data_IF_669547333946
#
_entry.id   IF_669547333946
#
_cell.length_a   1.000
_cell.length_b   1.000
_cell.length_c   1.000
_cell.angle_alpha   90.00
_cell.angle_beta   90.00
_cell.angle_gamma   90.00
#
_symmetry.space_group_name_H-M   'P 1'
#
loop_
_entity.id
_entity.type
_entity.pdbx_description
1 polymer ?
#
# COMPACT_ATOMS: atom_id res chain seq x y z
N UNK A 1 25.19 -41.22 9.82
CA UNK A 1 24.46 -40.99 8.44
C UNK A 1 23.31 -40.74 8.36
N UNK A 2 22.59 -41.48 8.31
CA UNK A 2 21.04 -41.08 8.26
C UNK A 2 20.23 -39.58 8.97
N UNK A 3 20.87 -39.47 10.25
CA UNK A 3 20.15 -38.38 10.65
C UNK A 3 20.73 -37.23 10.15
N UNK A 4 21.95 -36.98 9.74
CA UNK A 4 22.77 -36.06 9.12
C UNK A 4 21.95 -35.09 7.81
N UNK A 5 21.95 -36.34 7.12
CA UNK A 5 20.75 -35.98 5.90
C UNK A 5 19.40 -35.45 5.91
N UNK A 6 18.85 -35.97 7.41
CA UNK A 6 17.54 -35.86 7.58
C UNK A 6 17.47 -34.36 8.01
N UNK A 7 18.82 -33.63 8.88
CA UNK A 7 19.20 -32.17 9.09
C UNK A 7 19.15 -31.07 8.02
N UNK A 8 20.38 -31.83 7.13
CA UNK A 8 20.33 -31.14 5.79
C UNK A 8 18.85 -30.55 4.56
N UNK A 9 17.87 -31.73 5.12
CA UNK A 9 16.82 -31.61 4.29
C UNK A 9 15.57 -30.77 4.92
N UNK A 10 15.92 -30.85 6.13
CA UNK A 10 14.69 -29.88 6.52
C UNK A 10 14.93 -28.28 6.97
N UNK A 11 16.55 -28.07 6.84
CA UNK A 11 17.00 -26.58 6.57
C UNK A 11 16.61 -26.69 5.12
N UNK A 12 17.08 -27.21 4.08
CA UNK A 12 16.38 -26.54 2.45
C UNK A 12 14.70 -26.42 2.64
N UNK A 13 14.05 -27.18 3.43
CA UNK A 13 12.39 -27.23 3.46
C UNK A 13 12.35 -25.29 4.31
N UNK A 14 13.00 -25.10 5.14
CA UNK A 14 12.64 -23.79 5.96
C UNK A 14 13.44 -23.17 5.11
N UNK A 15 14.08 -22.89 4.23
CA UNK A 15 14.88 -22.01 3.28
C UNK A 15 13.83 -21.45 2.38
N UNK A 16 13.23 -22.54 1.71
CA UNK A 16 12.37 -22.08 0.00
C UNK A 16 10.63 -21.47 0.77
N UNK A 17 10.37 -21.39 2.35
CA UNK A 17 9.21 -21.02 2.64
C UNK A 17 9.16 -19.41 2.75
N UNK A 18 10.55 -18.86 2.36
CA UNK A 18 10.88 -17.13 2.52
C UNK A 18 10.46 -16.67 1.24
N UNK A 19 11.01 -17.20 0.04
CA UNK A 19 10.65 -16.74 -1.32
C UNK A 19 9.34 -16.83 -1.80
N UNK A 20 8.25 -16.17 -1.32
CA UNK A 20 6.83 -16.06 -2.32
C UNK A 20 7.08 -14.82 -3.00
N UNK A 21 6.62 -14.89 -3.91
CA UNK A 21 6.70 -13.66 -4.72
C UNK A 21 5.86 -12.72 -4.49
N UNK A 22 6.24 -11.23 -3.99
CA UNK A 22 4.99 -10.11 -3.91
C UNK A 22 4.58 -9.85 -4.86
N UNK A 23 3.52 -10.25 -5.13
CA UNK A 23 2.47 -9.67 -6.29
C UNK A 23 3.23 -7.86 -6.86
N UNK A 24 3.42 -7.06 -5.47
CA UNK A 24 3.65 -6.04 -5.79
C UNK A 24 5.33 -5.87 -5.33
N UNK A 25 5.66 -5.19 -6.53
CA UNK A 25 7.70 -5.39 -6.84
C UNK A 25 7.68 -4.30 -5.40
N UNK A 26 9.16 -4.04 -4.72
CA UNK A 26 9.53 -3.42 -4.54
C UNK A 26 9.59 -1.86 -4.47
N UNK A 27 9.96 -1.68 -5.81
CA UNK A 27 9.57 -0.31 -6.74
C UNK A 27 8.09 0.33 -6.50
N UNK A 28 7.55 -0.44 -6.83
CA UNK A 28 6.06 -0.27 -6.74
C UNK A 28 5.77 0.14 -5.68
N UNK A 29 6.04 -0.33 -4.16
CA UNK A 29 5.96 -0.18 -2.74
C UNK A 29 6.01 0.82 -2.57
N UNK A 30 7.16 1.13 -2.94
CA UNK A 30 8.13 2.22 -2.55
C UNK A 30 7.29 3.72 -3.39
N UNK A 31 6.97 3.38 -4.66
CA UNK A 31 6.78 3.99 -5.22
C UNK A 31 4.54 4.98 -4.41
N UNK A 32 4.18 3.89 -4.27
CA UNK A 32 3.06 3.90 -3.58
C UNK A 32 3.71 4.61 -1.99
N UNK A 33 4.21 4.42 -1.13
CA UNK A 33 4.39 4.41 0.21
C UNK A 33 4.48 6.42 -0.02
N UNK A 34 5.15 7.12 -1.51
CA UNK A 34 5.49 8.22 -1.51
C UNK A 34 4.57 8.96 -1.95
N UNK A 35 3.46 8.04 -2.82
CA UNK A 35 2.09 8.84 -2.93
C UNK A 35 1.12 8.96 -1.46
N UNK A 36 1.30 7.89 -1.19
CA UNK A 36 0.58 7.99 0.18
C UNK A 36 1.01 8.90 1.39
N UNK A 37 2.01 9.11 1.56
CA UNK A 37 2.23 10.24 2.45
C UNK A 37 1.61 11.29 1.57
N UNK A 38 1.53 12.15 0.77
CA UNK A 38 0.99 12.97 -0.37
C UNK A 38 -0.66 13.25 0.03
N UNK A 39 -0.93 11.74 0.00
CA UNK A 39 -2.87 11.45 0.10
C UNK A 39 -3.03 12.02 1.68
N UNK A 40 -1.95 11.49 2.83
CA UNK A 40 -2.24 11.39 4.00
C UNK A 40 -2.53 13.22 4.20
N UNK A 41 -1.51 13.80 3.11
CA UNK A 41 -1.50 15.03 4.11
C UNK A 41 -3.01 15.75 3.46
N UNK A 42 -2.91 15.75 2.12
CA UNK A 42 -4.64 15.75 1.10
C UNK A 42 -5.23 15.65 2.14
N UNK A 43 -5.64 14.44 2.41
CA UNK A 43 -6.88 13.83 3.25
C UNK A 43 -7.30 14.74 4.33
N UNK A 44 -6.25 14.94 5.12
CA UNK A 44 -6.44 16.55 6.47
C UNK A 44 -6.96 17.05 5.92
N UNK A 45 -6.13 18.09 5.40
CA UNK A 45 -6.69 19.14 4.31
C UNK A 45 -7.79 19.25 3.57
N UNK A 46 -8.30 18.17 2.73
CA UNK A 46 -10.01 18.31 2.50
C UNK A 46 -10.79 18.55 3.48
N UNK A 47 -10.58 18.29 4.61
CA UNK A 47 -11.90 18.51 5.98
C UNK A 47 -11.45 19.22 6.75
N UNK A 48 -10.01 19.70 6.96
CA UNK A 48 -9.92 20.27 8.10
C UNK A 48 -9.67 21.99 7.78
N UNK A 49 -9.59 22.04 6.57
CA UNK A 49 -9.03 23.86 6.28
C UNK A 49 -9.83 24.73 6.37
N UNK A 50 -9.48 25.16 6.89
CA UNK A 50 -10.59 26.83 7.44
C UNK A 50 -10.90 27.46 6.45
N UNK A 51 -10.48 27.13 5.29
CA UNK A 51 -10.59 28.08 4.30
C UNK A 51 -11.49 27.25 2.97
N UNK A 52 -13.42 27.62 2.66
CA UNK A 52 -13.70 26.49 1.71
C UNK A 52 -13.30 26.00 1.06
N UNK A 53 -12.80 27.37 -0.20
CA UNK A 53 -12.15 27.24 -1.16
C UNK A 53 -10.54 26.23 -1.54
N UNK A 54 -9.80 26.14 0.06
CA UNK A 54 -8.75 25.33 -0.51
C UNK A 54 -9.34 23.74 0.51
N UNK A 55 -10.30 23.50 0.85
CA UNK A 55 -10.68 22.37 1.06
C UNK A 55 -11.03 21.61 -0.37
N UNK A 56 -12.31 22.26 -1.29
CA UNK A 56 -12.29 22.26 -2.46
C UNK A 56 -11.50 21.14 -3.30
N UNK A 57 -10.56 23.20 -3.51
CA UNK A 57 -8.55 22.79 -3.86
C UNK A 57 -8.26 21.02 -3.37
N UNK A 58 -8.11 21.10 -2.38
CA UNK A 58 -7.04 19.82 -1.86
C UNK A 58 -7.93 18.56 -1.92
N UNK A 59 -9.20 18.54 -2.33
CA UNK A 59 -10.34 17.30 -2.77
C UNK A 59 -10.07 17.07 -4.06
N UNK A 60 -10.26 18.12 -4.78
CA UNK A 60 -9.78 17.75 -6.70
C UNK A 60 -8.31 17.19 -6.33
N UNK A 61 -7.18 17.86 -5.55
CA UNK A 61 -5.83 17.52 -5.36
C UNK A 61 -5.85 15.62 -5.02
N UNK A 62 -6.78 15.59 -3.85
CA UNK A 62 -6.28 14.32 -3.33
C UNK A 62 -7.17 12.80 -4.12
N UNK A 63 -8.48 13.37 -4.97
CA UNK A 63 -8.81 12.08 -6.03
C UNK A 63 -7.44 12.43 -7.05
N UNK A 64 -7.21 13.46 -7.76
CA UNK A 64 -6.19 13.47 -8.67
C UNK A 64 -4.66 12.47 -8.26
N UNK A 65 -4.00 12.75 -7.34
CA UNK A 65 -3.48 11.75 -6.23
C UNK A 65 -3.79 10.53 -6.24
N UNK A 66 -4.90 10.26 -5.78
CA UNK A 66 -5.43 8.55 -5.35
C UNK A 66 -5.55 7.90 -7.22
N UNK A 67 -5.91 8.57 -7.76
CA UNK A 67 -6.18 7.97 -9.15
C UNK A 67 -5.01 7.61 -9.68
N UNK A 68 -3.55 8.61 -9.95
CA UNK A 68 -2.48 8.11 -9.51
C UNK A 68 -1.50 6.71 -8.85
N UNK A 69 -2.18 7.19 -7.26
CA UNK A 69 -1.72 5.65 -7.06
C UNK A 69 -2.35 3.85 -7.39
N UNK A 70 -3.74 4.13 -8.18
CA UNK A 70 -4.25 3.34 -8.62
C UNK A 70 -3.76 2.50 -9.55
N UNK A 71 -2.88 3.86 -10.67
CA UNK A 71 -2.29 3.42 -11.49
C UNK A 71 -1.16 2.46 -11.65
N UNK A 72 -0.77 2.37 -10.38
CA UNK A 72 0.57 1.67 -9.80
C UNK A 72 0.69 0.25 -10.09
N UNK A 73 1.40 -0.48 -10.94
CA UNK A 73 0.14 -2.11 -11.15
C UNK A 73 0.21 -2.48 -9.38
N UNK A 74 -0.54 -3.47 -9.55
CA UNK A 74 -1.02 -3.88 -7.81
C UNK A 74 -1.28 -3.35 -6.90
N UNK A 75 -1.81 -2.00 -7.17
CA UNK A 75 -2.10 -0.98 -6.23
C UNK A 75 -3.34 -1.54 -5.18
N UNK A 76 -4.15 -2.29 -5.44
CA UNK A 76 -5.46 -2.99 -4.83
C UNK A 76 -4.54 -3.71 -3.71
N UNK A 77 -3.65 -4.19 -3.52
CA UNK A 77 -3.24 -4.93 -2.36
C UNK A 77 -2.22 -3.75 -1.66
N UNK A 78 -2.16 -2.60 -1.59
CA UNK A 78 -1.21 -1.64 -1.25
C UNK A 78 -2.42 -1.62 -0.08
N UNK A 79 -1.88 -1.57 1.36
CA UNK A 79 -3.38 -1.38 2.24
C UNK A 79 -3.77 0.00 2.45
N UNK A 80 -2.94 1.43 1.91
CA UNK A 80 -3.18 2.76 2.31
C UNK A 80 -3.61 3.18 3.76
N UNK A 81 -3.28 2.38 4.89
CA UNK A 81 -3.32 2.83 6.23
C UNK A 81 -3.11 4.25 6.68
N UNK A 82 -1.98 4.74 6.19
CA UNK A 82 -1.71 6.24 6.43
C UNK A 82 -2.94 7.39 6.42
N UNK A 83 -3.64 6.60 5.49
CA UNK A 83 -5.27 8.01 4.84
C UNK A 83 -6.39 7.33 6.02
N UNK A 84 -6.38 8.11 7.30
CA UNK A 84 -7.09 7.61 8.25
C UNK A 84 -8.52 8.56 7.58
N UNK A 85 -8.70 9.44 7.07
CA UNK A 85 -10.35 9.78 7.15
C UNK A 85 -11.09 9.67 6.13
N UNK A 86 -10.27 8.43 4.97
CA UNK A 86 -11.43 8.14 4.00
C UNK A 86 -11.61 6.43 4.20
N UNK A 87 -12.66 6.30 4.11
CA UNK A 87 -13.33 4.73 4.57
C UNK A 87 -12.50 4.04 3.05
N UNK A 88 -12.03 2.08 2.92
CA UNK A 88 -11.92 1.71 2.22
C UNK A 88 -13.37 1.00 2.06
N UNK A 89 -13.94 1.16 1.01
CA UNK A 89 -15.15 -0.03 1.23
C UNK A 89 -15.23 -0.62 -0.12
N UNK A 90 -15.60 -2.06 0.62
CA UNK A 90 -15.30 -3.11 -0.84
C UNK A 90 -16.71 -3.61 -1.01
N UNK A 91 -17.81 -4.65 -2.47
CA UNK A 91 -18.66 -4.77 -2.56
C UNK A 91 -18.93 -5.58 -1.63
N UNK A 92 -20.41 -5.78 -0.90
CA UNK A 92 -20.65 -6.74 -0.32
C UNK A 92 -20.69 -7.70 -1.76
N UNK A 93 -19.84 -9.26 -1.20
CA UNK A 93 -20.33 -10.35 -1.95
C UNK A 93 -21.61 -10.94 -1.63
#
# INVERSE_FOLDING_TARGET
MRSILSFITCFFIYVSGYAQPSLLTENNETRLLQIEDTLKDLSREMINNPLTVLRIKNDSAFVRTLVRALRVPHSFYFPFDSVETVSKLYAPE
#
